data_IF_604740243676
#
_entry.id   IF_604740243676
#
_cell.length_a   1.000
_cell.length_b   1.000
_cell.length_c   1.000
_cell.angle_alpha   90.00
_cell.angle_beta   90.00
_cell.angle_gamma   90.00
#
_symmetry.space_group_name_H-M   'P 1'
#
loop_
_entity.id
_entity.type
_entity.pdbx_description
1 polymer ?
#
# COMPACT_ATOMS: atom_id res chain seq x y z
N UNK A 1 -7.81 -20.91 -15.55
CA UNK A 1 -8.21 -19.90 -14.29
C UNK A 1 -7.78 -19.34 -13.68
N UNK A 2 -6.28 -19.53 -13.36
CA UNK A 2 -5.98 -18.21 -12.54
C UNK A 2 -6.19 -17.07 -13.10
N UNK A 3 -5.82 -16.51 -14.12
CA UNK A 3 -6.58 -15.07 -14.41
C UNK A 3 -7.77 -14.53 -14.65
N UNK A 4 -8.34 -15.46 -14.79
CA UNK A 4 -10.32 -15.13 -14.27
C UNK A 4 -10.21 -15.10 -13.00
N UNK A 5 -9.81 -15.46 -12.20
CA UNK A 5 -10.03 -15.23 -10.99
C UNK A 5 -8.98 -13.76 -10.09
N UNK A 6 -8.23 -14.09 -10.93
CA UNK A 6 -7.36 -12.44 -10.51
C UNK A 6 -8.22 -11.19 -11.24
N UNK A 7 -8.36 -11.78 -12.01
CA UNK A 7 -9.60 -10.63 -13.15
C UNK A 7 -10.94 -9.88 -12.19
N UNK A 8 -11.39 -10.82 -11.67
CA UNK A 8 -12.64 -10.91 -10.86
C UNK A 8 -11.99 -10.70 -9.60
N UNK A 9 -11.04 -10.62 -8.88
CA UNK A 9 -10.36 -10.32 -7.78
C UNK A 9 -10.24 -8.26 -7.77
N UNK A 10 -9.69 -7.94 -8.95
CA UNK A 10 -9.23 -7.17 -9.16
C UNK A 10 -10.51 -6.18 -9.27
N UNK A 11 -11.96 -6.50 -10.14
CA UNK A 11 -12.62 -6.01 -10.42
C UNK A 11 -13.38 -6.01 -8.85
N UNK A 12 -13.14 -7.11 -8.20
CA UNK A 12 -14.16 -6.77 -7.19
C UNK A 12 -13.77 -6.26 -6.00
N UNK A 13 -12.42 -6.18 -5.71
CA UNK A 13 -11.80 -5.33 -4.93
C UNK A 13 -11.56 -3.72 -5.33
N UNK A 14 -11.58 -3.34 -6.89
CA UNK A 14 -12.09 -2.50 -6.94
C UNK A 14 -13.35 -1.44 -6.61
N UNK A 15 -13.90 -2.61 -7.46
CA UNK A 15 -15.57 -1.83 -6.68
C UNK A 15 -15.91 -1.86 -5.26
N UNK A 16 -15.60 -2.89 -4.16
CA UNK A 16 -15.51 -3.08 -3.03
C UNK A 16 -14.98 -1.46 -2.38
N UNK A 17 -13.78 -1.43 -2.51
CA UNK A 17 -12.61 0.07 -2.07
C UNK A 17 -13.87 1.59 -2.25
N UNK A 18 -14.17 1.48 -3.80
CA UNK A 18 -14.63 2.67 -4.29
C UNK A 18 -15.78 2.70 -3.56
N UNK A 19 -17.07 1.50 -3.74
CA UNK A 19 -17.95 1.80 -2.53
C UNK A 19 -17.88 2.32 -1.13
N UNK A 20 -16.95 1.76 -0.71
CA UNK A 20 -16.19 2.30 1.04
C UNK A 20 -15.88 3.67 0.57
N UNK A 21 -14.95 4.08 -0.61
CA UNK A 21 -14.56 5.18 -0.25
C UNK A 21 -15.92 6.38 -0.27
N UNK A 22 -16.71 5.90 -1.25
CA UNK A 22 -17.94 6.88 -1.54
C UNK A 22 -19.49 6.97 -0.36
N UNK A 23 -19.53 5.81 0.14
CA UNK A 23 -20.00 5.68 1.67
C UNK A 23 -19.51 6.48 2.54
N UNK A 24 -17.78 6.45 3.02
CA UNK A 24 -17.43 7.23 3.82
C UNK A 24 -17.57 9.01 3.47
N UNK A 25 -17.57 9.06 2.53
CA UNK A 25 -17.56 10.32 1.61
C UNK A 25 -19.05 10.72 1.91
N UNK A 26 -19.71 9.89 1.29
CA UNK A 26 -21.01 10.74 1.59
C UNK A 26 -21.80 10.50 3.21
N UNK A 27 -21.02 9.92 4.23
CA UNK A 27 -21.70 9.84 5.33
C UNK A 27 -21.26 10.89 5.97
N UNK A 28 -19.56 11.70 5.97
CA UNK A 28 -19.28 12.90 6.07
C UNK A 28 -19.81 14.08 5.54
N UNK A 29 -20.04 13.85 4.40
CA UNK A 29 -21.02 15.04 3.72
C UNK A 29 -22.09 15.32 4.39
N UNK A 30 -23.24 14.76 5.29
CA UNK A 30 -24.09 14.58 5.38
C UNK A 30 -24.06 15.03 7.06
N UNK A 31 -22.96 14.45 7.77
CA UNK A 31 -23.01 15.24 9.40
C UNK A 31 -21.75 16.40 9.32
N UNK A 32 -20.57 16.50 8.83
CA UNK A 32 -19.38 16.97 8.92
C UNK A 32 -19.07 18.15 8.16
N UNK A 33 -19.59 17.64 6.74
CA UNK A 33 -19.49 18.12 5.43
C UNK A 33 -17.96 17.30 5.28
N UNK A 34 -17.28 17.42 4.16
CA UNK A 34 -15.94 16.83 3.68
C UNK A 34 -14.91 17.28 3.86
N UNK A 35 -13.85 16.90 4.75
CA UNK A 35 -12.86 17.84 5.53
C UNK A 35 -11.30 18.18 3.65
N UNK A 36 -11.18 19.53 3.95
CA UNK A 36 -10.42 18.95 3.77
C UNK A 36 -9.08 19.87 4.56
N UNK A 37 -7.95 19.09 4.71
CA UNK A 37 -6.38 19.19 5.09
C UNK A 37 -5.27 20.19 4.16
N UNK A 38 -4.83 21.25 5.42
CA UNK A 38 -3.76 21.62 4.55
C UNK A 38 -2.42 20.66 4.78
N UNK A 39 -2.08 20.85 3.42
CA UNK A 39 -0.31 19.41 3.35
C UNK A 39 0.28 19.51 4.86
N UNK A 40 1.03 18.40 5.45
CA UNK A 40 1.52 18.49 6.38
C UNK A 40 1.24 19.52 7.90
N UNK A 41 -0.18 19.44 8.21
CA UNK A 41 -0.56 20.28 8.98
C UNK A 41 0.21 22.04 8.95
N UNK A 42 0.57 22.55 7.94
CA UNK A 42 0.78 23.89 7.80
C UNK A 42 -0.10 24.37 7.08
N UNK A 43 -0.47 25.59 7.57
CA UNK A 43 -1.58 26.44 6.73
C UNK A 43 -0.95 27.59 5.59
N UNK A 44 0.35 27.43 5.24
CA UNK A 44 1.15 28.12 4.86
C UNK A 44 1.24 27.19 3.31
N UNK A 45 0.69 25.95 3.39
CA UNK A 45 0.78 24.40 2.51
C UNK A 45 -0.74 24.75 1.75
N UNK A 46 -1.10 24.20 0.27
CA UNK A 46 -2.26 24.14 -0.24
C UNK A 46 -3.22 23.30 0.63
N UNK A 47 -4.59 23.45 0.97
CA UNK A 47 -5.54 23.12 1.25
C UNK A 47 -5.77 21.75 0.51
N UNK A 48 -5.65 20.43 0.61
CA UNK A 48 -6.48 19.23 -0.13
C UNK A 48 -7.85 18.63 0.17
N UNK A 49 -8.79 18.68 -0.77
CA UNK A 49 -10.00 18.09 0.02
C UNK A 49 -10.02 16.56 -0.43
N UNK A 50 -10.72 16.00 0.76
CA UNK A 50 -10.94 14.53 1.05
C UNK A 50 -11.38 13.62 -0.72
N UNK A 51 -12.29 14.77 -0.89
CA UNK A 51 -13.11 14.78 -2.58
C UNK A 51 -12.15 13.64 -3.20
N UNK A 52 -11.04 14.16 -3.79
CA UNK A 52 -9.87 13.54 -4.52
C UNK A 52 -9.49 12.38 -4.39
N UNK A 53 -10.06 11.38 -3.09
CA UNK A 53 -9.94 10.04 -2.69
C UNK A 53 -11.07 9.44 -3.19
N UNK A 54 -12.41 9.99 -3.44
CA UNK A 54 -13.62 9.18 -4.30
C UNK A 54 -13.13 8.90 -5.93
N UNK A 55 -12.10 9.48 -6.63
CA UNK A 55 -11.61 9.15 -7.78
C UNK A 55 -10.50 8.34 -7.63
N UNK A 56 -9.10 8.97 -6.41
CA UNK A 56 -8.34 8.24 -6.64
C UNK A 56 -7.68 7.19 -6.13
N UNK A 57 -8.54 6.61 -4.90
CA UNK A 57 -8.33 5.17 -4.49
C UNK A 57 -8.98 3.93 -5.60
N UNK A 58 -10.20 4.37 -6.40
CA UNK A 58 -10.71 3.43 -7.20
C UNK A 58 -9.60 3.26 -8.71
N UNK A 59 -8.62 4.77 -8.75
CA UNK A 59 -7.81 4.32 -9.65
C UNK A 59 -6.49 4.00 -9.68
N UNK A 60 -6.07 4.09 -8.19
CA UNK A 60 -4.70 3.02 -7.59
C UNK A 60 -5.26 1.96 -7.49
N UNK A 61 -6.47 1.65 -7.13
CA UNK A 61 -6.63 0.25 -6.44
C UNK A 61 -6.20 -0.54 -8.32
N UNK A 62 -7.00 -0.27 -9.59
CA UNK A 62 -7.01 -0.39 -10.50
C UNK A 62 -5.60 -0.47 -10.78
N UNK A 63 -4.75 0.90 -11.46
CA UNK A 63 -3.48 0.91 -11.22
C UNK A 63 -2.26 -0.29 -10.61
N UNK A 64 -2.14 -0.28 -9.22
CA UNK A 64 -1.49 -0.90 -8.38
C UNK A 64 -1.99 -2.87 -8.63
N UNK A 65 -3.17 -3.18 -8.40
CA UNK A 65 -3.33 -4.31 -8.72
C UNK A 65 -2.75 -4.79 -10.35
N UNK A 66 -3.42 -3.45 -11.22
CA UNK A 66 -2.86 -4.31 -12.92
C UNK A 66 -0.68 -4.41 -12.75
N UNK A 67 -0.38 -3.81 -11.79
CA UNK A 67 1.45 -3.29 -11.88
C UNK A 67 1.26 -4.70 -11.10
N UNK A 68 0.76 -5.17 -10.17
CA UNK A 68 0.75 -6.61 -9.32
C UNK A 68 0.57 -8.01 -10.86
N UNK A 69 -0.56 -7.48 -11.48
CA UNK A 69 -0.70 -8.68 -12.37
C UNK A 69 0.64 -9.20 -13.22
N UNK A 70 1.43 -7.91 -13.94
CA UNK A 70 1.98 -8.01 -14.93
C UNK A 70 3.60 -8.43 -14.37
N UNK A 71 3.44 -8.74 -12.95
CA UNK A 71 4.65 -9.37 -12.30
C UNK A 71 4.24 -10.54 -11.97
N UNK A 72 2.95 -11.28 -12.27
CA UNK A 72 2.76 -12.27 -11.79
C UNK A 72 2.71 -13.73 -12.96
N UNK A 73 2.59 -13.26 -13.67
CA UNK A 73 2.02 -13.73 -15.40
C UNK A 73 2.62 -15.47 -15.14
N UNK A 74 4.22 -15.07 -14.74
CA UNK A 74 4.88 -15.93 -14.53
C UNK A 74 4.83 -17.41 -13.46
N UNK A 75 4.10 -16.69 -12.48
CA UNK A 75 4.02 -17.50 -11.24
C UNK A 75 3.08 -18.60 -10.79
N UNK A 76 1.79 -18.38 -11.67
CA UNK A 76 0.82 -19.35 -11.54
C UNK A 76 0.00 -18.99 -9.71
N UNK A 77 -1.12 -20.22 -9.28
CA UNK A 77 -2.09 -20.07 -8.30
C UNK A 77 -1.24 -19.34 -7.21
N UNK A 78 -0.10 -19.63 -6.97
CA UNK A 78 0.54 -19.17 -5.22
C UNK A 78 0.73 -17.52 -5.07
N UNK A 79 0.38 -16.99 -6.71
CA UNK A 79 0.87 -15.11 -6.82
C UNK A 79 -0.27 -14.76 -6.34
N UNK A 80 -2.03 -15.24 -6.30
CA UNK A 80 -2.54 -14.47 -5.93
C UNK A 80 -2.74 -14.46 -4.27
N UNK A 81 -2.28 -15.42 -3.60
CA UNK A 81 -2.07 -14.90 -1.95
C UNK A 81 -1.36 -14.40 -1.75
N UNK A 82 0.13 -14.46 -1.82
CA UNK A 82 0.92 -13.58 -1.72
C UNK A 82 0.50 -11.93 -1.79
N UNK A 83 -0.10 -12.35 -3.30
CA UNK A 83 -1.10 -10.48 -3.19
C UNK A 83 -1.93 -10.00 -2.39
N UNK A 84 -2.87 -11.02 -1.81
CA UNK A 84 -3.96 -10.70 -0.62
C UNK A 84 -2.96 -10.41 0.64
N UNK A 85 -1.73 -11.76 0.77
CA UNK A 85 -1.45 -11.18 2.22
C UNK A 85 -0.39 -9.74 1.83
N UNK A 86 0.24 -9.39 1.29
CA UNK A 86 0.98 -8.33 0.94
C UNK A 86 0.09 -7.41 0.95
N UNK A 87 -0.98 -7.11 0.24
CA UNK A 87 -2.24 -6.24 0.49
C UNK A 87 -2.71 -5.82 2.10
N UNK A 88 -3.22 -7.32 2.86
CA UNK A 88 -3.92 -7.10 4.06
C UNK A 88 -2.33 -6.65 5.44
N UNK A 89 -1.40 -7.05 5.06
CA UNK A 89 0.19 -6.53 5.43
C UNK A 89 0.06 -4.83 5.31
N UNK A 90 0.26 -4.31 4.56
CA UNK A 90 0.00 -3.25 4.14
C UNK A 90 -1.13 -2.55 4.72
N UNK A 91 -2.22 -2.98 4.78
CA UNK A 91 -3.48 -2.32 5.09
C UNK A 91 -3.36 -1.90 6.80
N UNK A 92 -2.65 -3.35 7.54
CA UNK A 92 -2.39 -3.17 8.53
C UNK A 92 -1.72 -2.50 9.12
N UNK A 93 -0.65 -2.26 8.21
CA UNK A 93 0.38 -1.61 9.08
C UNK A 93 0.20 0.36 8.58
N UNK A 94 -0.39 0.16 7.78
CA UNK A 94 -0.83 2.01 7.78
C UNK A 94 -1.93 1.80 8.86
N UNK A 95 -3.39 1.03 8.90
CA UNK A 95 -4.09 1.31 10.12
C UNK A 95 -3.55 1.53 11.97
N UNK A 96 -2.59 0.68 12.07
CA UNK A 96 -1.33 1.09 12.90
C UNK A 96 -1.04 2.36 13.01
N UNK A 97 -0.43 2.88 11.75
CA UNK A 97 0.13 4.10 12.10
C UNK A 97 -1.25 4.80 11.82
N UNK A 98 -2.36 5.34 11.35
CA UNK A 98 -3.44 6.20 11.69
C UNK A 98 -3.48 5.94 13.53
N UNK A 99 -3.76 4.77 13.99
CA UNK A 99 -4.24 4.81 15.06
C UNK A 99 -3.28 5.50 15.95
N UNK A 100 -2.22 4.88 15.65
CA UNK A 100 -0.92 6.09 16.89
C UNK A 100 -1.19 7.29 16.53
N UNK A 101 -1.38 8.00 15.28
CA UNK A 101 -1.09 9.46 14.95
C UNK A 101 -2.26 9.70 15.57
N UNK A 102 -3.39 9.53 15.52
CA UNK A 102 -5.17 9.76 15.70
C UNK A 102 -5.36 9.75 17.61
N UNK A 103 -4.35 8.88 17.84
CA UNK A 103 -4.02 9.06 19.65
C UNK A 103 -3.14 9.80 20.23
N UNK A 104 -1.98 10.86 19.62
CA UNK A 104 -1.24 11.63 19.78
C UNK A 104 -0.22 11.13 19.81
N UNK A 105 0.40 9.89 19.47
CA UNK A 105 1.42 8.97 19.57
C UNK A 105 2.48 9.49 18.47
N UNK A 106 2.81 10.90 17.76
CA UNK A 106 3.40 10.98 16.59
C UNK A 106 4.73 10.66 16.37
N UNK A 107 5.25 10.48 18.22
CA UNK A 107 6.92 9.63 17.65
C UNK A 107 6.82 8.19 17.17
N UNK A 108 6.18 7.15 18.01
CA UNK A 108 5.28 6.15 17.10
C UNK A 108 5.23 6.01 15.67
N UNK A 109 4.27 6.89 15.55
CA UNK A 109 4.11 7.07 13.62
C UNK A 109 5.45 7.31 13.13
N UNK A 110 6.25 8.53 13.43
CA UNK A 110 7.59 8.62 13.15
C UNK A 110 8.62 7.29 13.00
N UNK A 111 8.41 6.67 13.85
CA UNK A 111 9.34 5.01 14.36
C UNK A 111 8.31 3.82 13.39
N UNK A 112 7.10 3.83 13.19
CA UNK A 112 6.93 3.26 12.04
C UNK A 112 7.03 3.35 10.37
N UNK A 113 7.01 4.56 10.36
CA UNK A 113 7.70 5.16 9.15
C UNK A 113 8.68 5.25 8.79
N UNK A 114 9.59 5.54 9.70
CA UNK A 114 10.94 5.30 9.42
C UNK A 114 11.63 3.75 9.52
N UNK A 115 10.63 3.38 10.27
CA UNK A 115 10.83 1.70 10.44
C UNK A 115 10.43 0.53 8.97
N UNK A 116 10.04 1.37 8.07
CA UNK A 116 10.25 0.92 6.74
C UNK A 116 11.01 0.23 6.04
N UNK A 117 12.06 1.31 6.29
CA UNK A 117 13.34 1.21 5.65
C UNK A 117 14.45 -0.09 5.81
N UNK A 118 14.62 -0.40 6.86
CA UNK A 118 15.12 -1.40 7.61
C UNK A 118 14.17 -2.95 7.21
N UNK A 119 13.11 -2.59 7.73
CA UNK A 119 12.47 -3.61 7.19
C UNK A 119 12.77 -4.23 5.30
N UNK A 120 12.78 -3.18 4.74
CA UNK A 120 13.17 -3.17 3.02
C UNK A 120 14.12 -4.17 3.10
N UNK A 121 14.96 -4.10 4.00
CA UNK A 121 16.68 -5.35 3.73
C UNK A 121 16.22 -6.70 3.75
N UNK A 122 14.84 -6.95 4.23
CA UNK A 122 14.15 -8.47 4.38
C UNK A 122 13.15 -8.76 3.27
N UNK A 123 12.19 -7.91 3.67
CA UNK A 123 10.38 -8.01 2.38
C UNK A 123 10.68 -6.47 1.62
N UNK A 124 10.29 -7.26 0.78
CA UNK A 124 9.72 -6.55 -0.58
C UNK A 124 8.54 -5.52 -0.29
N UNK A 125 8.80 -4.80 0.55
CA UNK A 125 7.82 -3.70 1.08
C UNK A 125 6.99 -2.70 0.05
N UNK A 126 8.27 -2.44 -0.73
CA UNK A 126 8.00 -1.58 -2.08
C UNK A 126 6.84 -2.45 -3.17
N UNK A 127 6.44 -3.35 -2.56
CA UNK A 127 4.96 -4.15 -4.22
C UNK A 127 3.94 -3.40 -3.95
N UNK A 128 3.30 -3.58 -5.14
CA UNK A 128 2.23 -2.42 -5.12
C UNK A 128 0.50 -2.54 -4.47
N UNK A 129 1.09 -4.32 -3.85
CA UNK A 129 -0.51 -4.64 -2.80
C UNK A 129 -0.12 -4.17 -1.88
N UNK A 130 1.32 -3.85 -0.85
CA UNK A 130 1.69 -3.39 -0.15
C UNK A 130 1.25 -2.02 0.23
N UNK A 131 1.44 -1.53 -0.81
CA UNK A 131 1.44 0.20 -1.05
C UNK A 131 -0.27 0.55 -1.12
N UNK A 132 -0.74 -0.36 -1.92
CA UNK A 132 -2.43 0.06 -1.76
C UNK A 132 -3.02 -0.59 -0.70
N UNK A 133 -2.70 -1.37 -0.11
CA UNK A 133 -3.03 -1.66 1.73
C UNK A 133 -2.69 -0.64 2.42
N UNK A 134 -1.48 0.50 2.53
CA UNK A 134 -0.87 1.47 3.30
C UNK A 134 -1.74 2.55 3.04
N UNK A 135 -1.86 2.84 1.75
CA UNK A 135 -2.80 4.00 1.44
C UNK A 135 -4.00 3.68 1.98
N UNK A 136 -4.96 2.95 1.69
CA UNK A 136 -6.12 2.48 2.59
C UNK A 136 -6.36 2.54 4.08
N UNK A 137 -5.37 2.12 4.62
CA UNK A 137 -4.92 2.23 5.73
C UNK A 137 -5.27 3.50 6.67
N UNK A 138 -3.82 4.44 5.74
CA UNK A 138 -3.86 5.74 6.09
C UNK A 138 -5.03 6.39 5.71
N UNK A 139 -6.05 6.23 4.31
CA UNK A 139 -6.85 7.26 4.12
C UNK A 139 -8.23 7.39 5.22
N UNK A 140 -8.31 6.54 6.09
CA UNK A 140 -9.30 7.16 6.57
C UNK A 140 -8.72 8.40 7.22
N UNK A 141 -7.77 8.67 7.93
CA UNK A 141 -7.18 9.70 8.80
C UNK A 141 -6.74 10.50 8.27
N UNK A 142 -6.14 10.86 7.03
CA UNK A 142 -5.58 11.64 6.14
C UNK A 142 -6.15 11.97 4.96
N UNK A 143 -6.92 11.57 4.51
CA UNK A 143 -7.31 11.06 3.14
C UNK A 143 -6.46 10.38 2.08
N UNK A 144 -6.85 10.08 0.70
CA UNK A 144 -6.02 9.25 0.17
C UNK A 144 -5.12 10.28 -0.66
N UNK A 145 -4.84 11.36 -0.40
CA UNK A 145 -3.49 12.25 -1.50
C UNK A 145 -2.58 12.33 -0.82
N UNK A 146 -2.26 12.24 1.07
CA UNK A 146 -1.20 12.51 1.24
C UNK A 146 -0.71 11.19 1.72
N UNK A 147 -1.36 9.95 1.61
CA UNK A 147 -0.37 8.75 2.15
C UNK A 147 -0.54 8.05 0.40
N UNK A 148 -0.79 8.59 -0.24
CA UNK A 148 -0.30 8.20 -1.88
C UNK A 148 1.14 8.90 -2.41
N UNK A 149 0.82 10.34 -2.15
CA UNK A 149 2.48 11.04 -2.34
C UNK A 149 3.36 10.03 -1.35
N UNK A 150 3.69 10.57 0.04
CA UNK A 150 4.48 9.81 0.83
C UNK A 150 4.36 7.80 0.81
N UNK A 151 3.76 7.56 0.84
CA UNK A 151 3.76 6.10 0.53
C UNK A 151 4.54 5.86 -0.89
N UNK A 152 4.23 6.22 -1.64
CA UNK A 152 5.19 6.41 -3.35
C UNK A 152 6.15 6.71 -3.19
N UNK A 153 6.56 7.71 -2.57
CA UNK A 153 8.39 7.91 -2.09
C UNK A 153 9.29 6.55 -1.36
N UNK A 154 8.27 6.66 -0.30
CA UNK A 154 9.03 5.32 0.64
C UNK A 154 9.01 4.41 -0.06
N UNK A 155 7.86 3.57 -1.39
CA UNK A 155 8.08 2.30 -2.16
C UNK A 155 9.24 2.84 -3.30
N UNK A 156 8.94 3.98 -3.42
CA UNK A 156 10.46 4.17 -4.11
C UNK A 156 11.93 3.79 -3.47
N UNK A 157 11.97 4.65 -2.19
CA UNK A 157 13.13 4.42 -1.58
C UNK A 157 13.44 3.02 -1.23
N UNK A 158 12.21 2.11 -0.24
CA UNK A 158 12.30 0.61 -0.11
C UNK A 158 12.92 0.17 -1.33
N UNK A 159 12.02 0.20 -2.51
CA UNK A 159 12.78 -0.23 -3.76
C UNK A 159 14.52 -0.09 -3.79
N UNK A 160 14.65 1.09 -4.10
CA UNK A 160 16.11 0.93 -3.62
C UNK A 160 17.33 -0.01 -3.13
N UNK A 161 16.82 0.50 -1.65
CA UNK A 161 17.12 -0.66 -0.63
C UNK A 161 17.23 -1.85 -0.46
N UNK A 162 15.71 -2.41 -1.00
CA UNK A 162 15.96 -4.26 -1.35
C UNK A 162 16.74 -4.10 -2.40
N UNK A 163 16.60 -3.01 -3.69
CA UNK A 163 17.37 -4.29 -4.87
C UNK A 163 19.12 -4.39 -4.64
N UNK A 164 19.67 -2.88 -4.12
CA UNK A 164 20.93 -2.62 -4.05
C UNK A 164 21.47 -3.22 -2.77
N UNK A 165 21.12 -2.99 -1.57
CA UNK A 165 21.31 -3.65 -0.48
C UNK A 165 20.92 -5.36 0.19
N UNK A 166 19.71 -4.84 0.29
CA UNK A 166 18.95 -6.14 0.57
C UNK A 166 19.03 -7.16 -0.31
N UNK A 167 19.14 -7.53 -1.13
CA UNK A 167 19.56 -8.34 -2.11
C UNK A 167 20.87 -9.05 -2.16
N UNK A 168 21.83 -8.31 -2.38
CA UNK A 168 22.84 -8.47 -2.07
C UNK A 168 23.49 -9.14 -1.13
N UNK A 169 23.11 -8.51 0.32
CA UNK A 169 22.99 -9.08 1.91
C UNK A 169 22.51 -10.32 1.93
N UNK A 170 21.36 -10.72 1.64
CA UNK A 170 20.41 -12.04 1.65
C UNK A 170 21.05 -13.05 0.54
N UNK A 171 21.95 -12.14 -0.62
CA UNK A 171 22.99 -13.50 -0.88
C UNK A 171 24.35 -13.70 -0.39
N UNK A 172 24.84 -13.06 0.84
CA UNK A 172 26.16 -13.59 1.49
C UNK A 172 25.50 -13.86 2.84
N UNK A 173 23.58 -13.86 3.27
CA UNK A 173 23.47 -14.36 4.42
C UNK A 173 23.24 -15.73 4.53
N UNK A 174 23.04 -16.32 3.01
CA UNK A 174 22.45 -17.73 2.63
C UNK A 174 20.81 -17.85 2.54
N UNK A 175 19.70 -16.55 3.07
CA UNK A 175 18.85 -16.84 2.67
C UNK A 175 18.12 -16.44 1.57
N UNK A 176 18.83 -17.11 0.71
CA UNK A 176 18.24 -17.18 -0.79
C UNK A 176 17.08 -18.17 -0.87
N UNK A 177 15.52 -17.66 -0.61
CA UNK A 177 14.65 -17.97 -1.11
C UNK A 177 14.46 -17.57 -2.37
N UNK A 178 15.40 -18.69 -3.48
CA UNK A 178 15.27 -18.80 -4.74
C UNK A 178 14.22 -20.51 -5.05
N UNK A 179 13.47 -20.30 -6.22
CA UNK A 179 13.14 -21.04 -6.23
C UNK A 179 13.89 -22.57 -7.08
N UNK A 180 14.22 -23.66 -6.00
CA UNK A 180 14.60 -24.54 -5.82
C UNK A 180 14.65 -25.22 -7.94
N UNK A 181 15.51 -24.71 -8.64
CA UNK A 181 15.61 -25.96 -9.95
C UNK A 181 15.62 -26.82 -9.55
N UNK A 182 14.47 -27.46 -9.93
CA UNK A 182 15.07 -29.48 -10.54
C UNK A 182 15.67 -29.49 -11.06
N UNK A 183 16.92 -29.98 -10.58
CA UNK A 183 17.11 -30.62 -11.49
C UNK A 183 17.03 -32.07 -11.32
N UNK A 184 16.81 -32.74 -12.87
CA UNK A 184 16.25 -33.24 -13.66
C UNK A 184 16.72 -33.78 -14.83
N UNK A 185 18.30 -33.40 -14.93
CA UNK A 185 18.41 -35.06 -15.72
C UNK A 185 18.03 -35.07 -17.08
#
# INVERSE_FOLDING_TARGET
MADHRFKQLRIGLTVAFSLAIWGLLAWRHVHDGVPAHHLLHNPALPRVSDWFGAVLIPLLTWCLLGLSRRRKEDAGSQSLQLALVGLLAGLAYGAAMSVSFFSGHEQITGYLFFGLLPLALFLPVYRPECLLGFILGMSVVFGAVLPTLFGSIMALATFVIHRFIGLPLQGLIGLRVGPKLKATE
#
